data_IF_595258231982
#
_entry.id   IF_595258231982
#
_cell.length_a   1.000
_cell.length_b   1.000
_cell.length_c   1.000
_cell.angle_alpha   90.00
_cell.angle_beta   90.00
_cell.angle_gamma   90.00
#
_symmetry.space_group_name_H-M   'P 1'
#
loop_
_entity.id
_entity.type
_entity.pdbx_description
1 polymer ?
#
# COMPACT_ATOMS: atom_id res chain seq x y z
N UNK A 1 -20.87 -22.52 16.67
CA UNK A 1 -19.80 -22.42 15.97
C UNK A 1 -20.10 -21.23 14.46
N UNK A 2 -19.12 -20.05 14.42
CA UNK A 2 -19.86 -19.47 12.98
C UNK A 2 -18.91 -19.40 11.94
N UNK A 3 -20.01 -20.10 10.53
CA UNK A 3 -19.73 -20.83 9.45
C UNK A 3 -18.26 -20.07 8.91
N UNK A 4 -17.70 -21.22 8.05
CA UNK A 4 -15.93 -21.18 7.48
C UNK A 4 -16.85 -20.19 6.17
N UNK A 5 -17.85 -19.85 5.95
CA UNK A 5 -17.88 -19.00 4.81
C UNK A 5 -17.75 -17.53 4.70
N UNK A 6 -17.61 -17.04 5.80
CA UNK A 6 -17.70 -15.85 5.99
C UNK A 6 -16.14 -14.92 5.31
N UNK A 7 -14.93 -15.75 5.81
CA UNK A 7 -14.11 -15.36 5.97
C UNK A 7 -13.36 -15.04 4.29
N UNK A 8 -13.78 -15.97 3.18
CA UNK A 8 -13.23 -15.51 1.92
C UNK A 8 -13.61 -14.47 1.32
N UNK A 9 -14.89 -13.86 1.86
CA UNK A 9 -14.95 -12.69 1.02
C UNK A 9 -14.36 -11.44 1.69
N UNK A 10 -14.27 -11.86 2.78
CA UNK A 10 -13.72 -10.56 3.58
C UNK A 10 -12.32 -9.65 3.33
N UNK A 11 -11.79 -10.97 2.43
CA UNK A 11 -10.19 -10.41 1.49
C UNK A 11 -10.56 -9.75 0.44
N UNK A 12 -11.61 -9.63 -0.13
CA UNK A 12 -11.94 -9.20 -1.65
C UNK A 12 -12.31 -8.17 -1.69
N UNK A 13 -12.65 -7.55 -0.69
CA UNK A 13 -12.73 -5.98 -1.00
C UNK A 13 -11.79 -4.81 0.74
N UNK A 14 -10.49 -5.93 0.31
CA UNK A 14 -9.74 -5.11 1.47
C UNK A 14 -8.64 -4.55 0.35
N UNK A 15 -8.39 -3.04 0.51
CA UNK A 15 -7.44 -2.39 -0.41
C UNK A 15 -6.35 -2.56 -0.44
N UNK A 16 -5.69 -2.76 -1.38
CA UNK A 16 -3.94 -3.60 -1.77
C UNK A 16 -3.16 -2.50 -0.47
N UNK A 17 -3.70 -1.44 -0.47
CA UNK A 17 -2.93 -0.32 0.63
C UNK A 17 -2.90 -0.82 1.58
N UNK A 18 -4.31 -0.96 2.35
CA UNK A 18 -4.03 -1.26 4.00
C UNK A 18 -3.32 -2.95 4.05
N UNK A 19 -3.43 -3.83 2.91
CA UNK A 19 -2.94 -4.95 3.33
C UNK A 19 -1.56 -4.53 3.69
N UNK A 20 -0.90 -4.25 2.60
CA UNK A 20 0.76 -4.12 2.60
C UNK A 20 1.02 -3.05 3.86
N UNK A 21 0.04 -2.09 4.13
CA UNK A 21 0.20 -1.31 5.94
C UNK A 21 0.69 -2.31 7.02
N UNK A 22 -0.74 -3.36 7.08
CA UNK A 22 -0.53 -4.11 7.84
C UNK A 22 0.51 -5.44 7.46
N UNK A 23 0.80 -5.68 6.79
CA UNK A 23 2.14 -7.10 6.41
C UNK A 23 3.22 -6.44 6.31
N UNK A 24 3.59 -5.26 6.08
CA UNK A 24 4.86 -4.00 6.38
C UNK A 24 5.47 -4.04 7.89
N UNK A 25 4.85 -4.49 9.00
CA UNK A 25 5.42 -4.77 10.51
C UNK A 25 5.88 -5.66 10.44
N UNK A 26 5.92 -6.77 9.78
CA UNK A 26 6.62 -8.12 10.04
C UNK A 26 7.53 -8.64 8.70
N UNK A 27 8.27 -9.07 9.76
CA UNK A 27 9.70 -9.54 8.84
C UNK A 27 9.07 -10.33 7.75
N UNK A 28 10.38 -10.83 6.96
CA UNK A 28 10.08 -12.27 5.99
C UNK A 28 10.14 -13.12 6.46
N UNK A 29 11.19 -14.05 7.50
CA UNK A 29 10.58 -15.39 7.95
C UNK A 29 8.99 -15.59 8.76
N UNK A 30 8.39 -14.58 9.68
CA UNK A 30 7.29 -14.61 9.67
C UNK A 30 6.29 -14.31 9.17
N UNK A 31 6.02 -13.82 8.09
CA UNK A 31 5.63 -13.85 6.61
C UNK A 31 5.10 -14.82 6.11
N UNK A 32 6.41 -15.68 6.27
CA UNK A 32 6.12 -16.94 4.91
C UNK A 32 6.25 -18.01 5.88
N UNK A 33 6.10 -18.23 7.46
CA UNK A 33 5.83 -19.13 8.34
C UNK A 33 4.31 -18.80 8.25
N UNK A 34 3.90 -17.66 8.46
CA UNK A 34 1.85 -17.58 8.00
C UNK A 34 1.45 -17.71 6.81
N UNK A 35 2.29 -17.70 5.69
CA UNK A 35 1.90 -18.20 4.64
C UNK A 35 1.57 -19.98 4.03
N UNK A 36 2.73 -20.51 4.77
CA UNK A 36 2.75 -21.82 4.88
C UNK A 36 1.49 -22.10 5.96
N UNK A 37 1.04 -21.61 6.75
CA UNK A 37 -0.21 -22.12 7.61
C UNK A 37 -1.24 -21.66 7.53
N UNK A 38 -1.30 -20.98 6.63
CA UNK A 38 -2.52 -20.35 5.89
C UNK A 38 -3.14 -21.01 5.13
N UNK A 39 -4.82 -20.80 4.87
CA UNK A 39 -5.75 -21.07 4.19
C UNK A 39 -5.19 -20.52 2.51
N UNK A 40 -5.61 -21.22 1.63
CA UNK A 40 -5.29 -20.49 0.14
C UNK A 40 -5.61 -19.43 0.23
N UNK A 41 -6.66 -18.35 0.48
CA UNK A 41 -7.18 -16.76 -0.13
C UNK A 41 -5.45 -16.09 0.62
N UNK A 42 -5.70 -16.85 2.31
CA UNK A 42 -4.84 -15.71 2.87
C UNK A 42 -2.99 -15.99 2.28
N UNK A 43 -3.07 -17.18 1.91
CA UNK A 43 -1.91 -17.75 1.34
C UNK A 43 -1.38 -16.56 -0.09
N UNK A 44 -2.37 -16.70 -0.72
CA UNK A 44 -2.26 -15.78 -2.20
C UNK A 44 -1.97 -14.53 -1.86
N UNK A 45 -2.40 -14.29 -0.85
CA UNK A 45 -2.67 -12.56 -0.21
C UNK A 45 -0.97 -12.12 0.13
N UNK A 46 -0.04 -13.06 0.53
CA UNK A 46 1.48 -13.27 1.10
C UNK A 46 2.18 -13.28 0.10
N UNK A 47 2.06 -13.93 -0.43
CA UNK A 47 2.72 -14.16 -2.02
C UNK A 47 2.40 -12.91 -2.95
N UNK A 48 1.49 -12.41 -3.13
CA UNK A 48 1.23 -10.92 -4.06
C UNK A 48 1.89 -9.92 -3.13
N UNK A 49 1.96 -10.11 -1.91
CA UNK A 49 2.43 -8.99 -1.34
C UNK A 49 4.30 -9.08 -1.40
N UNK A 50 4.75 -10.33 -1.26
CA UNK A 50 6.12 -10.62 -1.72
C UNK A 50 6.52 -10.41 -2.65
N UNK A 51 5.86 -10.38 -3.92
CA UNK A 51 6.72 -10.68 -5.24
C UNK A 51 6.20 -9.63 -6.15
N UNK A 52 4.73 -8.52 -5.47
CA UNK A 52 4.18 -7.68 -6.14
C UNK A 52 4.47 -6.22 -5.40
N UNK A 53 3.45 -6.38 -4.47
CA UNK A 53 3.01 -5.20 -3.81
C UNK A 53 4.37 -4.28 -2.65
N UNK A 54 4.93 -5.37 -2.59
CA UNK A 54 6.56 -4.72 -1.64
C UNK A 54 7.26 -4.42 -2.30
N UNK A 55 7.03 -4.65 -4.07
CA UNK A 55 8.03 -3.80 -4.50
C UNK A 55 7.38 -2.71 -5.59
N UNK A 56 6.09 -2.24 -5.63
CA UNK A 56 5.80 -1.14 -5.60
C UNK A 56 6.53 0.21 -4.97
N UNK A 57 6.69 0.94 -5.87
CA UNK A 57 7.13 2.76 -5.48
C UNK A 57 5.96 3.73 -5.87
N UNK A 58 5.73 4.59 -5.10
CA UNK A 58 5.09 6.12 -5.35
C UNK A 58 6.05 6.16 -7.27
N UNK A 59 5.05 6.67 -7.79
CA UNK A 59 5.59 7.62 -8.94
C UNK A 59 6.76 8.69 -8.90
N UNK A 60 6.41 9.38 -7.11
CA UNK A 60 6.95 10.45 -7.04
C UNK A 60 7.92 9.89 -5.75
N UNK A 61 9.11 10.88 -6.01
CA UNK A 61 9.91 10.01 -4.54
C UNK A 61 10.12 11.65 -3.96
N UNK A 62 11.23 11.61 -3.21
CA UNK A 62 11.82 13.03 -2.03
C UNK A 62 12.24 14.06 -2.91
N UNK A 63 12.83 13.59 -3.71
CA UNK A 63 13.81 14.73 -4.65
C UNK A 63 12.56 15.41 -5.75
N UNK A 64 11.69 14.57 -6.13
CA UNK A 64 10.41 15.46 -6.69
C UNK A 64 9.34 16.06 -5.88
N UNK A 65 9.22 15.55 -4.62
CA UNK A 65 8.73 16.69 -3.89
C UNK A 65 9.69 17.88 -3.44
N UNK A 66 10.86 17.86 -3.71
CA UNK A 66 11.70 19.11 -3.42
C UNK A 66 12.11 19.68 -4.29
N UNK A 67 11.43 19.02 -6.02
CA UNK A 67 11.24 19.84 -6.79
C UNK A 67 10.30 20.82 -6.94
N UNK A 68 8.67 20.07 -6.39
CA UNK A 68 7.76 20.46 -6.80
C UNK A 68 7.51 22.03 -5.79
N UNK A 69 8.64 22.10 -4.66
CA UNK A 69 8.56 23.11 -3.81
C UNK A 69 8.48 22.38 -2.32
N UNK A 70 8.08 21.52 -1.68
CA UNK A 70 7.51 21.00 -0.74
C UNK A 70 8.75 21.31 0.08
N UNK A 71 8.46 21.97 1.54
CA UNK A 71 9.66 21.58 2.76
C UNK A 71 10.09 20.17 3.21
N UNK A 72 11.20 19.71 3.08
CA UNK A 72 11.14 18.52 3.74
C UNK A 72 10.79 18.71 5.13
N UNK A 73 10.69 17.44 5.99
CA UNK A 73 9.77 17.37 6.69
C UNK A 73 9.38 16.25 7.26
N UNK A 74 8.10 15.98 8.53
CA UNK A 74 7.50 14.84 8.98
C UNK A 74 6.53 14.73 7.71
N UNK A 75 5.53 15.67 6.90
CA UNK A 75 5.04 15.64 6.24
C UNK A 75 5.07 15.10 4.76
N UNK A 76 6.51 14.67 4.57
CA UNK A 76 6.82 14.28 3.34
C UNK A 76 6.61 12.84 3.38
N UNK A 77 6.67 12.57 4.45
CA UNK A 77 6.87 10.89 4.54
C UNK A 77 5.49 10.50 4.71
N UNK A 78 4.58 11.35 5.29
CA UNK A 78 2.68 11.57 5.15
C UNK A 78 2.94 11.50 3.72
N UNK A 79 3.40 12.36 3.14
CA UNK A 79 2.83 12.43 1.26
C UNK A 79 3.42 11.44 0.32
N UNK A 80 4.21 10.95 0.93
CA UNK A 80 5.28 9.55 0.27
C UNK A 80 4.10 8.47 0.63
N UNK A 81 3.91 8.00 1.77
CA UNK A 81 2.90 6.98 2.17
C UNK A 81 1.69 7.30 1.51
N UNK A 82 1.14 8.05 1.80
CA UNK A 82 -0.13 8.65 0.66
C UNK A 82 -0.37 8.49 -0.85
N UNK A 83 0.90 8.34 -1.17
CA UNK A 83 0.95 8.48 -2.71
C UNK A 83 1.46 6.65 -2.89
N UNK A 84 1.92 6.66 -2.38
CA UNK A 84 2.41 5.03 -1.91
C UNK A 84 1.21 4.12 -1.88
N UNK A 85 0.26 4.16 -0.99
CA UNK A 85 -1.22 4.02 -1.27
C UNK A 85 -2.09 3.65 -2.19
N UNK A 86 -2.18 5.23 -2.85
CA UNK A 86 -3.07 5.52 -3.96
C UNK A 86 -2.35 4.96 -4.77
N UNK A 87 -0.94 4.26 -5.09
CA UNK A 87 -0.65 4.11 -6.16
C UNK A 87 -0.89 2.39 -6.26
N UNK A 88 -0.79 1.63 -5.10
CA UNK A 88 -0.92 0.03 -4.40
C UNK A 88 -2.51 0.13 -4.58
N UNK A 89 -3.78 0.76 -4.41
CA UNK A 89 -5.06 1.03 -4.56
C UNK A 89 -5.22 1.25 -6.46
N UNK A 90 -4.62 1.24 -7.08
CA UNK A 90 -4.75 1.76 -8.43
C UNK A 90 -5.15 3.06 -8.89
N UNK A 91 -5.12 4.11 -8.36
CA UNK A 91 -5.64 5.24 -8.28
C UNK A 91 -4.51 5.98 -9.18
N UNK A 92 -3.25 6.13 -9.05
CA UNK A 92 -2.14 6.84 -9.34
C UNK A 92 -1.40 5.63 -10.56
N UNK A 93 -1.14 5.95 -11.80
CA UNK A 93 0.09 5.58 -12.35
C UNK A 93 1.06 5.99 -12.78
N UNK A 94 0.81 7.25 -13.34
CA UNK A 94 2.24 8.21 -13.85
C UNK A 94 2.12 9.57 -12.74
N UNK A 95 3.31 9.81 -12.61
CA UNK A 95 3.86 11.36 -12.13
C UNK A 95 2.70 12.10 -11.97
N UNK A 96 2.12 12.44 -13.53
CA UNK A 96 1.29 13.43 -13.32
C UNK A 96 -0.14 13.26 -12.85
N UNK A 97 -0.61 11.84 -12.46
CA UNK A 97 -1.31 11.69 -11.55
C UNK A 97 -1.22 11.83 -9.81
N UNK A 98 0.16 11.55 -9.72
CA UNK A 98 0.50 11.98 -8.43
C UNK A 98 0.78 13.52 -8.02
N UNK A 99 1.38 14.03 -9.19
CA UNK A 99 0.97 15.38 -8.83
C UNK A 99 -0.28 15.76 -8.81
N UNK A 100 -1.36 15.67 -9.26
CA UNK A 100 -2.49 16.11 -9.31
C UNK A 100 -3.43 15.43 -8.08
N UNK A 101 -2.72 14.22 -7.32
CA UNK A 101 -3.72 13.73 -6.13
C UNK A 101 -2.87 14.98 -5.72
N UNK A 102 -1.16 15.11 -5.13
CA UNK A 102 -1.23 15.93 -4.05
C UNK A 102 -1.99 17.30 -3.88
N UNK A 103 -2.30 17.72 -5.16
CA UNK A 103 -2.95 18.99 -5.31
C UNK A 103 -4.58 19.12 -4.69
N UNK A 104 -4.87 18.25 -5.01
CA UNK A 104 -5.90 17.27 -4.21
C UNK A 104 -6.28 17.50 -3.14
N UNK A 105 -5.12 16.45 -2.63
CA UNK A 105 -5.58 16.96 -0.95
C UNK A 105 -4.71 17.73 0.04
N UNK A 106 -3.64 18.59 -1.11
CA UNK A 106 -3.76 19.79 -0.01
C UNK A 106 -5.13 20.98 0.30
N UNK A 107 -5.89 20.88 -0.68
CA UNK A 107 -7.32 21.71 -0.65
C UNK A 107 -7.98 21.19 0.46
N UNK A 108 -7.56 19.95 1.06
CA UNK A 108 -8.71 19.11 2.08
C UNK A 108 -8.45 19.58 3.62
N UNK A 109 -7.40 20.53 3.67
CA UNK A 109 -6.72 20.79 5.21
C UNK A 109 -7.41 22.47 5.50
#
# INVERSE_FOLDING_TARGET
MPNNMDRSHAFETLKPSTIVSHLKSYDLPSLILIGVRSDRPLRRLIWQYLTHWSRVRAPLNGNDLKALGYKPGRQFKLMLDQLLAATLDGHIHTPEDAKMFLSTQILTE
#
